data_IF_166309520133
#
_entry.id   IF_166309520133
#
_cell.length_a   1.000
_cell.length_b   1.000
_cell.length_c   1.000
_cell.angle_alpha   90.00
_cell.angle_beta   90.00
_cell.angle_gamma   90.00
#
_symmetry.space_group_name_H-M   'P 1'
#
loop_
_entity.id
_entity.type
_entity.pdbx_description
1 polymer ?
#
# COMPACT_ATOMS: atom_id res chain seq x y z
N UNK A 1 3.37 17.36 2.43
CA UNK A 1 3.46 16.23 1.95
C UNK A 1 3.23 15.85 0.45
N UNK A 2 4.48 15.95 -0.51
CA UNK A 2 4.24 16.19 -2.09
C UNK A 2 4.08 14.41 -2.90
N UNK A 3 3.46 14.76 -4.23
CA UNK A 3 3.25 13.76 -4.86
C UNK A 3 4.15 12.13 -5.02
N UNK A 4 3.05 11.03 -4.88
CA UNK A 4 3.52 9.93 -4.64
C UNK A 4 2.86 9.51 -6.58
N UNK A 5 4.45 9.52 -6.81
CA UNK A 5 4.27 8.69 -8.66
C UNK A 5 4.82 6.98 -8.41
N UNK A 6 3.76 6.10 -8.88
CA UNK A 6 4.66 4.80 -9.05
C UNK A 6 5.43 4.90 -10.10
N UNK A 7 6.59 3.81 -10.08
CA UNK A 7 7.52 3.48 -11.30
C UNK A 7 7.66 1.25 -10.98
N UNK A 8 6.96 0.94 -12.02
CA UNK A 8 7.16 -0.52 -12.24
C UNK A 8 5.80 -1.01 -11.77
N UNK A 9 5.11 -2.14 -12.84
CA UNK A 9 4.36 -3.29 -12.50
C UNK A 9 4.72 -4.26 -12.17
N UNK A 10 4.27 -5.28 -11.96
CA UNK A 10 3.42 -5.79 -12.49
C UNK A 10 2.94 -7.28 -10.81
N UNK A 11 2.10 -7.66 -10.20
CA UNK A 11 1.46 -9.13 -9.88
C UNK A 11 0.03 -9.39 -9.94
N UNK A 12 -0.45 -10.57 -9.91
CA UNK A 12 -1.85 -11.61 -10.63
C UNK A 12 -2.02 -11.69 -8.99
N UNK A 13 -3.21 -11.60 -8.64
CA UNK A 13 -3.99 -13.39 -7.73
C UNK A 13 -4.83 -12.63 -7.63
N UNK A 14 -6.25 -13.75 -8.24
CA UNK A 14 -7.39 -13.74 -8.15
C UNK A 14 -7.54 -15.19 -7.38
N UNK A 15 -7.43 -15.27 -6.00
CA UNK A 15 -8.49 -16.06 -4.89
C UNK A 15 -7.81 -15.69 -3.69
N UNK A 16 -6.79 -15.08 -3.16
CA UNK A 16 -6.29 -14.64 -1.70
C UNK A 16 -5.91 -13.57 -1.42
N UNK A 17 -6.62 -12.49 -1.86
CA UNK A 17 -6.83 -10.77 -1.15
C UNK A 17 -6.67 -10.82 0.03
N UNK A 18 -7.93 -11.37 1.05
CA UNK A 18 -7.70 -10.76 2.06
C UNK A 18 -6.89 -11.20 2.74
N UNK A 19 -6.14 -12.51 2.38
CA UNK A 19 -5.03 -13.30 3.34
C UNK A 19 -3.53 -12.91 2.61
N UNK A 20 -3.51 -12.25 1.37
CA UNK A 20 -2.30 -11.68 0.82
C UNK A 20 -2.07 -10.47 2.09
N UNK A 21 -3.70 -9.45 2.00
CA UNK A 21 -3.27 -8.22 2.48
C UNK A 21 -2.96 -8.58 4.00
N UNK A 22 -3.73 -9.44 4.86
CA UNK A 22 -3.64 -10.12 5.89
C UNK A 22 -1.98 -10.02 6.34
N UNK A 23 -1.34 -10.98 5.45
CA UNK A 23 -0.63 -11.18 5.36
C UNK A 23 1.15 -10.07 5.45
N UNK A 24 0.45 -9.41 4.14
CA UNK A 24 1.50 -8.34 4.02
C UNK A 24 1.24 -7.25 5.16
N UNK A 25 0.05 -7.00 5.94
CA UNK A 25 0.06 -5.91 7.12
C UNK A 25 0.47 -6.07 8.11
N UNK A 26 0.81 -8.03 8.40
CA UNK A 26 1.21 -8.48 9.43
C UNK A 26 2.79 -8.38 9.97
N UNK A 27 3.47 -8.15 8.45
CA UNK A 27 4.94 -7.71 8.36
C UNK A 27 4.99 -6.35 8.68
N UNK A 28 3.92 -5.38 8.80
CA UNK A 28 4.44 -4.22 9.05
C UNK A 28 4.57 -3.39 10.69
N UNK A 29 5.85 -3.24 11.26
CA UNK A 29 6.09 -2.83 12.53
C UNK A 29 4.41 -2.39 13.32
N UNK A 30 3.95 -1.01 12.69
CA UNK A 30 2.56 -0.34 13.02
C UNK A 30 1.47 -1.38 12.99
N UNK A 31 1.43 -2.34 12.52
CA UNK A 31 0.60 -3.38 13.19
C UNK A 31 1.36 -4.66 13.70
N UNK A 32 2.39 -5.11 14.06
CA UNK A 32 2.96 -5.64 14.43
C UNK A 32 2.07 -6.23 15.82
N UNK A 33 1.68 -5.36 16.68
CA UNK A 33 1.13 -5.15 18.18
C UNK A 33 -0.63 -6.02 18.01
N UNK A 34 -1.06 -5.29 16.74
CA UNK A 34 -2.55 -5.45 16.58
C UNK A 34 -3.02 -6.88 16.28
N UNK A 35 -3.69 -7.76 17.20
CA UNK A 35 -4.24 -8.85 17.20
C UNK A 35 -5.19 -9.25 16.12
N UNK A 36 -4.82 -10.34 15.81
CA UNK A 36 -5.79 -10.69 14.55
C UNK A 36 -7.17 -10.40 13.86
N UNK A 37 -8.04 -10.02 14.82
CA UNK A 37 -9.10 -9.69 15.08
C UNK A 37 -9.54 -8.62 14.26
N UNK A 38 -8.98 -7.35 14.77
CA UNK A 38 -8.27 -5.77 14.54
C UNK A 38 -8.16 -5.21 13.26
N UNK A 39 -6.60 -6.15 12.85
CA UNK A 39 -6.08 -6.56 11.68
C UNK A 39 -7.13 -7.24 10.87
N UNK A 40 -7.80 -8.44 10.95
CA UNK A 40 -8.37 -8.78 9.75
C UNK A 40 -9.84 -7.72 9.64
N UNK A 41 -10.20 -6.97 10.83
CA UNK A 41 -11.37 -5.83 10.07
C UNK A 41 -10.67 -4.63 9.09
N UNK A 42 -9.18 -4.38 9.80
CA UNK A 42 -8.38 -3.61 8.67
C UNK A 42 -8.38 -4.07 6.84
N UNK A 43 -7.71 -5.45 7.44
CA UNK A 43 -8.37 -6.20 5.83
C UNK A 43 -9.15 -5.84 5.06
N UNK A 44 -10.64 -5.88 6.06
CA UNK A 44 -11.59 -6.08 4.91
C UNK A 44 -12.07 -4.49 4.51
N UNK A 45 -11.68 -3.58 5.13
CA UNK A 45 -11.81 -2.10 4.43
C UNK A 45 -10.82 -1.29 3.57
N UNK A 46 -9.37 -2.64 3.29
CA UNK A 46 -8.45 -2.52 2.74
C UNK A 46 -8.83 -2.87 1.34
N UNK A 47 -8.57 -2.29 0.23
CA UNK A 47 -8.47 -2.50 -1.34
C UNK A 47 -7.04 -2.67 -1.81
N UNK A 48 -7.10 -3.89 -2.85
CA UNK A 48 -5.35 -3.56 -3.20
C UNK A 48 -6.06 -2.93 -4.88
N UNK A 49 -5.38 -1.77 -4.81
CA UNK A 49 -4.91 -1.19 -6.61
C UNK A 49 -3.24 -1.43 -6.99
N UNK A 50 -3.45 -1.29 -8.39
CA UNK A 50 -2.61 -1.47 -9.44
C UNK A 50 -2.71 -0.74 -10.21
N UNK A 51 -1.78 0.20 -10.20
CA UNK A 51 -1.48 1.31 -10.68
C UNK A 51 -0.06 1.36 -12.03
N UNK A 52 -0.65 2.46 -12.94
CA UNK A 52 0.76 2.11 -14.61
C UNK A 52 1.68 3.12 -13.78
N UNK A 53 3.05 2.40 -14.02
CA UNK A 53 3.84 4.00 -14.34
C UNK A 53 3.89 5.04 -14.20
N UNK A 54 3.89 6.29 -13.44
CA UNK A 54 3.70 7.67 -13.48
C UNK A 54 2.01 8.06 -12.85
N UNK A 55 1.62 6.61 -12.31
CA UNK A 55 0.18 7.24 -11.82
C UNK A 55 0.30 8.08 -10.90
N UNK A 56 -0.46 9.27 -10.24
CA UNK A 56 -0.36 9.94 -9.21
C UNK A 56 -1.33 9.63 -8.49
N UNK A 57 -0.69 8.93 -7.15
CA UNK A 57 -1.57 8.39 -5.74
C UNK A 57 -2.20 9.29 -5.21
N UNK A 58 -1.81 10.61 -4.64
CA UNK A 58 -2.04 12.34 -4.37
C UNK A 58 -0.66 13.36 -4.59
N UNK A 59 -1.93 14.79 -4.73
CA UNK A 59 -0.75 15.46 -5.15
C UNK A 59 -0.96 16.62 -3.81
N UNK A 60 0.10 17.62 -3.74
CA UNK A 60 0.27 18.09 -2.19
C UNK A 60 -0.91 19.24 -2.14
N UNK A 61 -1.80 19.31 -1.17
CA UNK A 61 -2.76 20.20 -0.87
C UNK A 61 -4.34 19.56 -0.83
N UNK A 62 -4.34 18.44 -1.56
CA UNK A 62 -5.81 17.62 -1.79
C UNK A 62 -5.71 16.64 -0.26
N UNK A 63 -6.87 16.98 0.10
CA UNK A 63 -7.60 15.95 1.60
C UNK A 63 -7.08 14.79 1.29
N UNK A 64 -6.50 14.01 2.10
CA UNK A 64 -6.03 12.58 2.43
C UNK A 64 -7.03 12.03 2.44
N UNK A 65 -8.14 10.96 2.16
CA UNK A 65 -9.23 10.17 2.07
C UNK A 65 -9.10 8.76 2.46
N UNK A 66 -7.71 8.29 2.15
CA UNK A 66 -7.17 7.21 3.04
C UNK A 66 -5.98 6.87 2.65
N UNK A 67 -4.81 5.77 3.07
CA UNK A 67 -3.33 5.74 3.51
C UNK A 67 -3.37 4.84 2.41
N UNK A 68 -1.70 4.50 1.89
CA UNK A 68 -1.85 3.17 1.02
C UNK A 68 -0.46 2.68 1.48
N UNK A 69 -0.71 1.83 1.54
CA UNK A 69 1.01 0.37 1.53
C UNK A 69 1.37 0.13 -0.04
N UNK A 70 2.75 0.07 0.23
CA UNK A 70 3.08 -0.22 -1.21
C UNK A 70 3.73 -1.47 -1.10
N UNK A 71 2.93 -2.52 -1.89
CA UNK A 71 3.17 -3.89 -1.95
C UNK A 71 4.67 -4.56 -2.24
N UNK A 72 4.96 -3.78 -3.84
CA UNK A 72 5.14 -3.95 -4.82
C UNK A 72 5.82 -2.36 -6.10
N UNK A 73 6.97 -2.89 -6.12
CA UNK A 73 7.41 -1.51 -7.45
C UNK A 73 8.41 -0.77 -6.09
N UNK A 74 7.95 0.72 -6.64
CA UNK A 74 8.80 2.10 -5.84
C UNK A 74 7.64 3.00 -6.27
N UNK A 75 8.15 3.65 -5.35
CA UNK A 75 7.25 5.26 -5.32
C UNK A 75 8.10 6.03 -5.24
N UNK A 76 7.86 7.52 -6.14
CA UNK A 76 8.84 8.78 -6.26
C UNK A 76 7.81 9.74 -5.01
N UNK A 77 8.78 10.28 -3.57
CA UNK A 77 8.04 10.95 -2.75
C UNK A 77 8.90 12.30 -2.75
N UNK A 78 8.75 13.18 -2.48
CA UNK A 78 9.96 14.20 -2.23
C UNK A 78 11.33 14.25 -2.60
N UNK A 79 11.10 14.12 -4.04
CA UNK A 79 12.48 13.33 -4.50
C UNK A 79 13.25 12.41 -4.37
N UNK A 80 12.67 11.65 -3.72
CA UNK A 80 13.46 10.16 -3.09
C UNK A 80 12.56 9.05 -3.82
N UNK A 81 13.15 8.17 -3.82
CA UNK A 81 12.02 6.78 -4.13
C UNK A 81 12.59 6.07 -3.29
N UNK A 82 11.44 5.51 -2.83
CA UNK A 82 10.84 4.50 -1.62
C UNK A 82 10.62 2.81 -2.37
N UNK A 83 11.02 2.01 -1.69
CA UNK A 83 11.11 0.87 -2.20
C UNK A 83 10.39 -0.04 -0.93
N UNK A 84 9.20 -0.85 -1.52
CA UNK A 84 8.30 -1.80 -0.03
C UNK A 84 9.17 -2.66 0.48
N UNK A 85 8.72 -2.48 2.02
CA UNK A 85 9.08 -3.03 3.21
C UNK A 85 9.32 -4.38 3.04
N UNK A 86 10.04 -5.12 3.16
CA UNK A 86 10.47 -6.67 2.69
C UNK A 86 9.61 -7.36 3.80
#
# INVERSE_FOLDING_TARGET
MRHVFSYQNLFFLFFKEINTIFNHLRRLEVFERLHDAPLKSVCKTARLERHSANYVLFRKGQLATCWYILLSGSVFMNKQVYLPIG
#
